data_IF_440075812593
#
_entry.id   IF_440075812593
#
_cell.length_a   1.000
_cell.length_b   1.000
_cell.length_c   1.000
_cell.angle_alpha   90.00
_cell.angle_beta   90.00
_cell.angle_gamma   90.00
#
_symmetry.space_group_name_H-M   'P 1'
#
loop_
_entity.id
_entity.type
_entity.pdbx_description
1 polymer ?
#
# COMPACT_ATOMS: atom_id res chain seq x y z
N UNK A 1 -3.98 -10.17 14.75
CA UNK A 1 -3.31 -10.98 13.96
C UNK A 1 -1.96 -10.19 13.60
N UNK A 2 -1.22 -10.64 13.99
CA UNK A 2 0.55 -10.39 13.96
C UNK A 2 0.51 -9.94 12.45
N UNK A 3 1.39 -8.35 12.81
CA UNK A 3 2.52 -7.91 11.53
C UNK A 3 3.47 -8.58 10.63
N UNK A 4 3.02 -8.68 9.29
CA UNK A 4 4.06 -9.18 8.48
C UNK A 4 5.74 -8.41 9.08
N UNK A 5 6.59 -8.97 9.39
CA UNK A 5 8.01 -8.10 10.19
C UNK A 5 8.82 -9.08 9.00
N UNK A 6 9.54 -8.32 8.35
CA UNK A 6 10.71 -8.82 7.64
C UNK A 6 12.39 -8.60 7.79
N UNK A 7 13.07 -8.57 7.61
CA UNK A 7 14.54 -7.97 8.26
C UNK A 7 14.21 -6.92 7.34
N UNK A 8 15.05 -5.38 7.86
CA UNK A 8 15.22 -4.29 7.10
C UNK A 8 16.68 -4.27 6.42
N UNK A 9 17.77 -4.97 7.53
CA UNK A 9 18.94 -4.53 7.33
C UNK A 9 19.81 -3.48 7.08
N UNK A 10 19.35 -2.64 8.22
CA UNK A 10 19.71 -0.89 7.93
C UNK A 10 20.83 -1.13 8.20
N UNK A 11 21.84 -0.62 7.42
CA UNK A 11 23.63 -0.45 7.51
C UNK A 11 23.51 1.69 7.62
N UNK A 12 24.81 1.29 8.55
CA UNK A 12 25.07 3.32 8.58
C UNK A 12 25.45 3.94 7.28
N UNK A 13 24.99 4.71 6.70
CA UNK A 13 24.67 5.73 5.80
C UNK A 13 26.36 6.27 5.70
N UNK A 14 27.40 6.01 4.44
CA UNK A 14 28.33 6.32 4.55
C UNK A 14 28.52 8.26 4.78
N UNK A 15 29.06 8.94 5.28
CA UNK A 15 29.24 10.12 6.04
C UNK A 15 29.24 11.11 4.19
N UNK A 16 30.01 10.81 3.48
CA UNK A 16 30.61 10.97 2.41
C UNK A 16 29.37 11.01 1.24
N UNK A 17 28.46 9.62 1.40
CA UNK A 17 27.29 9.64 0.72
C UNK A 17 27.01 10.85 -0.37
N UNK A 18 26.47 11.78 0.83
CA UNK A 18 25.34 12.77 0.40
C UNK A 18 26.06 13.67 -0.67
N UNK A 19 28.18 14.10 -0.30
CA UNK A 19 28.48 14.30 -1.22
C UNK A 19 28.83 14.47 -2.67
N UNK A 20 28.62 12.72 -2.82
CA UNK A 20 28.48 12.03 -4.17
C UNK A 20 27.47 12.44 -4.84
N UNK A 21 26.17 12.80 -4.14
CA UNK A 21 24.63 13.32 -5.43
C UNK A 21 24.82 14.31 -5.72
N UNK A 22 24.32 14.15 -7.22
CA UNK A 22 23.48 15.05 -8.07
C UNK A 22 22.87 15.88 -7.90
N UNK A 23 22.60 17.05 -8.11
CA UNK A 23 21.20 18.23 -8.08
C UNK A 23 20.12 17.13 -8.58
N UNK A 24 19.08 16.89 -7.89
CA UNK A 24 17.65 16.32 -8.36
C UNK A 24 17.55 14.84 -8.05
N UNK A 25 19.19 13.83 -7.07
CA UNK A 25 19.04 12.88 -7.08
C UNK A 25 17.68 11.93 -6.27
N UNK A 26 17.20 12.76 -5.46
CA UNK A 26 15.78 12.39 -4.44
C UNK A 26 14.93 12.43 -5.68
N UNK A 27 14.13 13.07 -6.89
CA UNK A 27 13.30 12.93 -7.51
C UNK A 27 13.41 11.69 -8.51
N UNK A 28 14.85 11.48 -8.86
CA UNK A 28 14.82 10.43 -9.96
C UNK A 28 14.87 9.00 -8.93
N UNK A 29 15.69 9.13 -7.66
CA UNK A 29 15.31 7.91 -6.66
C UNK A 29 13.87 7.77 -6.25
N UNK A 30 13.05 8.76 -6.41
CA UNK A 30 11.81 8.41 -5.91
C UNK A 30 11.06 7.97 -7.47
N UNK A 31 11.09 8.42 -8.14
CA UNK A 31 10.73 8.36 -9.83
C UNK A 31 11.18 6.36 -10.18
N UNK A 32 12.72 6.03 -9.84
CA UNK A 32 13.39 4.70 -9.67
C UNK A 32 12.22 4.40 -8.52
N UNK A 33 12.04 4.58 -7.61
CA UNK A 33 10.92 3.47 -7.00
C UNK A 33 9.66 3.35 -7.19
N UNK A 34 9.20 4.08 -7.42
CA UNK A 34 7.62 4.37 -8.23
C UNK A 34 7.36 3.04 -9.36
N UNK A 35 8.84 3.24 -10.37
CA UNK A 35 8.91 2.43 -11.11
C UNK A 35 9.24 1.16 -10.94
N UNK A 36 9.95 0.50 -9.88
CA UNK A 36 10.22 -0.66 -9.51
C UNK A 36 9.01 -1.32 -9.22
N UNK A 37 8.07 -0.45 -8.21
CA UNK A 37 6.78 -0.79 -7.13
C UNK A 37 5.84 -1.01 -8.59
N UNK A 38 5.48 -0.43 -9.70
CA UNK A 38 4.75 -0.33 -10.85
C UNK A 38 5.41 -1.83 -11.65
N UNK A 39 6.39 -2.21 -11.24
CA UNK A 39 6.78 -3.08 -12.61
C UNK A 39 7.53 -2.27 -13.78
N UNK A 40 7.82 -1.33 -13.38
CA UNK A 40 8.53 -0.88 -14.47
C UNK A 40 9.58 -1.32 -14.66
N UNK A 41 10.42 -1.30 -16.36
CA UNK A 41 12.00 -1.68 -16.27
C UNK A 41 12.56 -0.45 -16.23
N UNK A 42 13.63 -0.50 -14.78
CA UNK A 42 14.72 0.39 -14.70
C UNK A 42 15.82 -0.43 -14.65
N UNK A 43 16.80 0.86 -15.51
CA UNK A 43 18.39 0.14 -14.80
C UNK A 43 19.19 -0.57 -13.76
N UNK A 44 19.05 -0.13 -12.85
CA UNK A 44 18.96 0.07 -11.51
C UNK A 44 18.23 0.41 -10.39
N UNK A 45 18.22 -0.75 -9.12
CA UNK A 45 17.39 -0.41 -8.17
C UNK A 45 18.05 0.82 -7.28
N UNK A 46 17.49 2.16 -7.11
CA UNK A 46 18.23 3.41 -6.36
C UNK A 46 17.82 3.01 -5.10
N UNK A 47 17.03 2.10 -4.80
CA UNK A 47 16.15 2.14 -3.53
C UNK A 47 16.81 1.02 -2.64
N UNK A 48 16.64 -0.37 -3.35
CA UNK A 48 16.98 -1.58 -3.17
C UNK A 48 17.05 -2.32 -1.33
N UNK A 49 15.82 -1.91 -0.68
CA UNK A 49 14.72 -2.11 0.04
C UNK A 49 14.35 -3.24 0.43
N UNK A 50 13.61 -3.89 1.25
CA UNK A 50 12.76 -4.76 1.73
C UNK A 50 11.42 -4.84 0.62
N UNK A 51 10.89 -3.51 0.24
CA UNK A 51 9.68 -3.04 -0.49
C UNK A 51 10.26 -3.39 -1.83
N UNK A 52 11.18 -2.20 -2.71
CA UNK A 52 11.83 -3.43 -4.05
C UNK A 52 11.96 -4.28 -4.28
N UNK A 53 12.54 -5.38 -2.93
CA UNK A 53 12.91 -7.10 -2.98
C UNK A 53 11.27 -7.67 -3.36
N UNK A 54 10.10 -7.37 -2.26
CA UNK A 54 9.08 -7.75 -2.44
C UNK A 54 8.09 -7.55 -3.56
N UNK A 55 8.19 -6.58 -4.55
CA UNK A 55 7.68 -6.09 -5.45
C UNK A 55 8.51 -6.27 -6.58
N UNK A 56 9.95 -6.64 -6.64
CA UNK A 56 10.35 -7.33 -7.87
C UNK A 56 10.46 -8.86 -7.94
N UNK A 57 9.95 -9.34 -6.75
CA UNK A 57 9.60 -11.01 -6.31
C UNK A 57 7.84 -10.90 -7.04
N UNK A 58 7.39 -10.34 -6.76
CA UNK A 58 5.39 -10.25 -7.27
C UNK A 58 6.03 -9.97 -8.41
N UNK A 59 6.77 -8.91 -9.28
CA UNK A 59 6.33 -8.69 -10.61
C UNK A 59 7.34 -9.39 -11.55
N UNK A 60 8.65 -9.69 -10.90
CA UNK A 60 9.90 -10.43 -11.59
C UNK A 60 9.56 -11.46 -12.89
N UNK A 61 8.87 -11.89 -12.15
CA UNK A 61 8.12 -13.24 -13.57
C UNK A 61 6.96 -12.62 -14.86
N UNK A 62 6.78 -11.59 -14.12
CA UNK A 62 6.23 -10.97 -15.12
C UNK A 62 6.81 -10.12 -16.49
N UNK A 63 8.08 -9.48 -15.87
CA UNK A 63 8.88 -8.89 -16.48
C UNK A 63 10.32 -10.06 -17.34
N UNK A 64 10.46 -11.45 -16.98
CA UNK A 64 10.87 -12.12 -18.22
C UNK A 64 10.38 -12.72 -18.99
N UNK A 65 8.75 -12.75 -18.87
CA UNK A 65 8.34 -13.35 -19.68
C UNK A 65 7.38 -12.33 -21.07
N UNK A 66 7.30 -10.92 -20.66
CA UNK A 66 6.11 -10.38 -21.82
C UNK A 66 7.19 -9.41 -22.65
N UNK A 67 7.17 -9.79 -23.70
CA UNK A 67 7.50 -8.76 -24.69
C UNK A 67 7.17 -7.81 -24.93
N UNK A 68 8.03 -6.42 -24.98
CA UNK A 68 7.50 -5.07 -24.69
C UNK A 68 6.26 -4.19 -24.97
N UNK A 69 6.08 -4.86 -26.53
CA UNK A 69 4.53 -4.51 -26.80
C UNK A 69 3.41 -5.14 -26.10
N UNK A 70 3.64 -5.66 -24.99
CA UNK A 70 2.21 -6.54 -24.45
C UNK A 70 2.21 -5.48 -23.28
N UNK A 71 2.75 -4.89 -22.71
CA UNK A 71 2.97 -4.06 -21.77
C UNK A 71 2.09 -2.80 -21.98
N UNK A 72 1.74 -2.10 -23.38
CA UNK A 72 1.01 -1.63 -23.90
C UNK A 72 -0.24 -1.66 -23.96
N UNK A 73 -0.75 -3.27 -24.21
CA UNK A 73 -1.46 -3.73 -24.75
C UNK A 73 -2.36 -4.12 -22.90
N UNK A 74 -1.83 -4.36 -22.14
CA UNK A 74 -2.50 -4.16 -20.69
C UNK A 74 -2.38 -3.29 -20.69
N UNK A 75 -2.12 -1.80 -20.58
CA UNK A 75 -2.57 -0.52 -20.68
C UNK A 75 -4.05 -0.09 -21.49
N UNK A 76 -3.67 -0.77 -22.88
CA UNK A 76 -4.92 -0.68 -23.61
C UNK A 76 -6.04 -1.29 -23.39
N UNK A 77 -6.00 -2.43 -22.70
CA UNK A 77 -7.46 -2.99 -22.35
C UNK A 77 -7.65 -2.44 -20.37
N UNK A 78 -7.17 -2.00 -20.16
CA UNK A 78 -7.45 -1.26 -18.74
C UNK A 78 -8.60 0.11 -19.35
N UNK A 79 -7.61 0.17 -20.97
CA UNK A 79 -8.64 1.98 -21.01
C UNK A 79 -9.45 1.23 -22.06
N UNK A 80 -9.92 0.38 -22.78
CA UNK A 80 -10.62 0.15 -23.51
C UNK A 80 -11.60 -1.08 -23.36
N UNK A 81 -12.39 -1.13 -22.75
CA UNK A 81 -13.59 -2.69 -22.81
C UNK A 81 -15.14 -1.51 -23.03
N UNK A 82 -14.71 -1.23 -24.03
CA UNK A 82 -16.33 -0.77 -25.15
C UNK A 82 -17.24 -2.27 -25.01
N UNK A 83 -18.14 -2.29 -24.94
CA UNK A 83 -19.37 -3.77 -25.17
C UNK A 83 -19.54 -4.43 -26.05
N UNK A 84 -18.54 -3.57 -27.31
CA UNK A 84 -19.04 -3.79 -28.53
C UNK A 84 -17.96 -4.69 -29.46
N UNK A 85 -16.88 -5.08 -28.48
CA UNK A 85 -15.68 -6.01 -29.03
C UNK A 85 -16.20 -7.80 -28.53
N UNK A 86 -16.52 -7.49 -27.73
CA UNK A 86 -17.15 -8.64 -27.15
C UNK A 86 -17.49 -9.90 -27.95
N UNK A 87 -18.54 -10.39 -29.26
CA UNK A 87 -19.14 -10.87 -29.49
C UNK A 87 -18.74 -11.42 -30.73
N UNK A 88 -17.27 -11.36 -31.77
CA UNK A 88 -16.55 -11.94 -32.76
C UNK A 88 -15.14 -11.87 -32.61
N UNK A 89 -14.63 -13.37 -32.26
CA UNK A 89 -13.31 -14.20 -32.72
C UNK A 89 -12.42 -13.99 -30.99
N UNK A 90 -12.92 -13.52 -29.73
CA UNK A 90 -12.27 -12.74 -28.69
C UNK A 90 -12.11 -14.47 -28.12
N UNK A 91 -13.00 -15.36 -28.44
CA UNK A 91 -13.21 -16.30 -27.21
C UNK A 91 -12.15 -17.32 -27.53
N UNK A 92 -11.54 -17.81 -28.43
CA UNK A 92 -10.65 -18.59 -28.71
C UNK A 92 -9.29 -17.85 -28.49
N UNK A 93 -8.65 -16.65 -28.49
CA UNK A 93 -7.88 -15.77 -28.41
C UNK A 93 -7.61 -15.38 -26.61
N UNK A 94 -8.91 -15.66 -26.37
CA UNK A 94 -8.99 -14.87 -25.02
C UNK A 94 -8.69 -16.70 -23.89
N UNK A 95 -9.48 -17.41 -24.38
CA UNK A 95 -8.95 -19.14 -23.79
C UNK A 95 -7.28 -19.59 -24.04
N UNK A 96 -6.65 -19.39 -24.88
CA UNK A 96 -5.24 -19.45 -25.10
C UNK A 96 -4.56 -18.28 -23.91
N UNK A 97 -5.02 -16.83 -23.58
CA UNK A 97 -4.40 -15.97 -23.28
C UNK A 97 -4.90 -16.21 -21.34
N UNK A 98 -6.02 -16.82 -21.56
CA UNK A 98 -6.78 -16.96 -19.82
C UNK A 98 -6.15 -17.94 -19.09
N UNK A 99 -5.80 -19.09 -20.07
CA UNK A 99 -4.52 -20.24 -19.45
C UNK A 99 -2.98 -19.56 -19.07
N UNK A 100 -2.57 -18.51 -20.16
CA UNK A 100 -1.34 -17.85 -19.31
C UNK A 100 -1.66 -16.90 -18.17
N UNK A 101 -2.39 -16.00 -18.07
CA UNK A 101 -3.44 -15.30 -17.02
C UNK A 101 -3.04 -16.29 -15.66
N UNK A 102 -4.10 -17.32 -15.71
CA UNK A 102 -3.96 -18.09 -14.86
C UNK A 102 -2.77 -18.69 -14.39
N UNK A 103 -1.65 -19.18 -14.85
CA UNK A 103 -0.39 -19.59 -14.61
C UNK A 103 0.77 -17.95 -14.21
N UNK A 104 -0.06 -17.21 -14.82
CA UNK A 104 0.91 -15.83 -14.19
C UNK A 104 -0.04 -15.96 -12.48
N UNK A 105 -1.38 -16.04 -12.18
CA UNK A 105 -2.00 -15.51 -11.15
C UNK A 105 -1.36 -16.67 -10.22
N UNK A 106 -0.97 -17.60 -10.35
CA UNK A 106 -0.67 -18.85 -9.69
C UNK A 106 1.08 -18.74 -9.34
N UNK A 107 1.67 -18.11 -10.32
CA UNK A 107 3.25 -18.15 -10.10
C UNK A 107 3.51 -16.80 -8.99
N UNK A 108 2.53 -15.41 -9.03
CA UNK A 108 2.13 -14.39 -8.25
C UNK A 108 2.02 -15.45 -6.81
N UNK A 109 0.90 -16.00 -6.77
CA UNK A 109 0.59 -16.60 -5.64
C UNK A 109 1.61 -17.75 -4.86
N UNK A 110 2.46 -18.41 -6.04
CA UNK A 110 3.46 -19.40 -5.12
C UNK A 110 4.82 -18.18 -4.50
N UNK A 111 4.87 -17.17 -5.17
CA UNK A 111 5.68 -16.47 -5.20
C UNK A 111 5.37 -15.32 -3.59
N UNK A 112 4.05 -15.12 -3.50
CA UNK A 112 3.79 -14.77 -1.92
C UNK A 112 3.68 -15.61 -1.14
N UNK A 113 3.52 -16.78 -1.35
CA UNK A 113 3.86 -17.92 -0.27
C UNK A 113 4.88 -18.33 0.01
N UNK A 114 5.91 -18.11 -0.90
CA UNK A 114 6.94 -18.75 -0.27
C UNK A 114 7.89 -17.23 0.25
N UNK A 115 7.79 -15.82 0.19
CA UNK A 115 8.05 -14.55 0.39
C UNK A 115 7.40 -14.87 2.56
N UNK A 116 5.64 -14.78 2.24
CA UNK A 116 5.23 -15.29 3.75
C UNK A 116 5.56 -16.38 4.16
N UNK A 117 6.55 -17.37 3.76
CA UNK A 117 7.19 -18.65 4.51
C UNK A 117 8.31 -17.94 5.23
N UNK A 118 9.08 -17.26 4.24
CA UNK A 118 10.42 -16.98 4.70
C UNK A 118 10.32 -16.04 5.85
N UNK A 119 9.18 -15.17 6.00
CA UNK A 119 8.81 -14.22 7.16
C UNK A 119 8.29 -14.76 8.51
N UNK A 120 7.51 -16.21 7.76
CA UNK A 120 7.26 -16.97 9.07
C UNK A 120 8.53 -17.41 10.02
N UNK A 121 9.34 -18.29 9.11
CA UNK A 121 11.05 -18.31 9.53
C UNK A 121 11.34 -18.22 10.03
N UNK A 122 11.64 -16.95 9.69
CA UNK A 122 12.48 -15.88 10.63
C UNK A 122 11.53 -15.36 11.95
N UNK A 123 10.44 -15.49 11.99
CA UNK A 123 9.90 -15.65 13.89
C UNK A 123 10.51 -16.91 14.73
N UNK A 124 10.48 -17.96 13.88
CA UNK A 124 11.43 -19.25 14.71
C UNK A 124 12.40 -18.94 15.05
N UNK A 125 13.41 -18.33 14.05
CA UNK A 125 14.77 -18.35 14.12
C UNK A 125 15.37 -17.58 15.09
N UNK A 126 14.20 -16.40 15.46
CA UNK A 126 14.77 -15.44 16.17
C UNK A 126 13.83 -15.09 17.63
N UNK A 127 12.99 -15.50 17.63
CA UNK A 127 12.24 -15.91 18.74
C UNK A 127 12.35 -17.08 19.55
N UNK A 128 13.13 -17.00 21.15
CA UNK A 128 13.62 -18.31 21.84
C UNK A 128 12.47 -19.20 22.11
N UNK A 129 11.30 -18.15 22.57
CA UNK A 129 9.96 -18.95 22.93
C UNK A 129 9.39 -19.37 21.85
N UNK A 130 8.89 -20.67 21.39
CA UNK A 130 7.97 -21.53 20.75
C UNK A 130 6.60 -21.18 20.28
N UNK A 131 5.87 -20.95 21.29
CA UNK A 131 4.68 -20.67 21.51
C UNK A 131 4.65 -19.05 21.08
N UNK A 132 5.70 -17.96 21.87
CA UNK A 132 5.43 -16.78 21.29
C UNK A 132 5.89 -16.42 19.57
N UNK A 133 6.98 -17.30 19.32
CA UNK A 133 7.22 -17.51 17.63
C UNK A 133 5.85 -17.75 17.23
N UNK A 134 5.43 -19.17 17.11
CA UNK A 134 4.10 -19.16 16.73
C UNK A 134 2.96 -17.99 16.59
N UNK A 135 3.08 -17.61 17.93
CA UNK A 135 1.34 -16.13 17.66
C UNK A 135 1.93 -14.68 17.39
N UNK A 136 3.42 -15.03 16.34
CA UNK A 136 3.55 -13.89 15.98
C UNK A 136 3.68 -13.99 14.00
N UNK A 137 3.26 -15.09 13.80
CA UNK A 137 3.59 -15.35 12.56
C UNK A 137 2.47 -15.05 11.92
N UNK A 138 2.47 -14.00 10.75
CA UNK A 138 1.61 -13.80 9.94
C UNK A 138 0.65 -15.02 8.94
N UNK A 139 -0.28 -15.54 8.74
CA UNK A 139 -0.92 -16.31 7.92
C UNK A 139 -1.58 -15.71 7.31
N UNK A 140 -1.55 -14.72 6.38
CA UNK A 140 -2.02 -14.08 5.45
C UNK A 140 -1.37 -13.43 4.19
N UNK A 141 -1.57 -13.35 3.25
CA UNK A 141 -1.04 -12.60 1.84
C UNK A 141 -0.24 -11.50 2.42
N UNK A 142 0.94 -11.70 1.62
CA UNK A 142 1.75 -9.98 2.23
C UNK A 142 1.24 -8.70 2.31
N UNK A 143 0.25 -8.60 1.07
CA UNK A 143 -0.11 -7.24 0.57
C UNK A 143 -1.53 -7.39 1.87
N UNK A 144 -2.16 -8.41 1.96
CA UNK A 144 -3.73 -8.23 2.68
C UNK A 144 -3.00 -6.72 4.16
N UNK A 145 -2.48 -6.67 4.37
CA UNK A 145 -1.64 -5.85 5.47
C UNK A 145 0.00 -5.44 4.95
N UNK A 146 0.17 -3.78 5.74
CA UNK A 146 1.18 -3.09 5.42
C UNK A 146 2.20 -3.90 5.63
N UNK A 147 3.17 -4.22 5.04
CA UNK A 147 4.55 -5.08 4.74
C UNK A 147 5.45 -3.94 5.95
N UNK A 148 5.76 -4.54 6.95
CA UNK A 148 6.88 -3.93 7.69
C UNK A 148 8.40 -4.39 7.83
N UNK A 149 9.38 -3.64 7.96
CA UNK A 149 10.49 -3.79 8.25
C UNK A 149 11.33 -3.85 9.54
N UNK A 150 11.62 -4.55 10.21
CA UNK A 150 12.16 -4.06 11.37
C UNK A 150 13.44 -5.30 11.96
N UNK A 151 14.60 -4.36 12.21
CA UNK A 151 15.40 -5.91 12.84
C UNK A 151 15.02 -6.36 14.31
N UNK A 152 14.75 -5.42 14.93
CA UNK A 152 14.61 -5.51 16.30
C UNK A 152 13.41 -6.03 17.25
N UNK A 153 12.07 -5.81 16.31
CA UNK A 153 11.19 -6.16 16.57
C UNK A 153 10.88 -7.59 17.25
N UNK A 154 11.48 -8.47 16.52
CA UNK A 154 10.84 -9.87 16.89
C UNK A 154 11.82 -10.19 18.22
N UNK A 155 13.22 -9.52 18.23
CA UNK A 155 14.33 -9.91 19.36
C UNK A 155 13.98 -9.62 20.23
N UNK A 156 13.25 -8.47 20.70
CA UNK A 156 12.05 -7.60 21.50
C UNK A 156 11.70 -8.57 22.31
N UNK A 157 10.58 -9.99 21.92
CA UNK A 157 10.55 -10.62 22.94
C UNK A 157 11.21 -11.60 23.56
N UNK A 158 12.33 -11.65 23.19
CA UNK A 158 13.00 -12.48 24.11
C UNK A 158 13.33 -11.38 25.22
N UNK A 159 13.21 -10.67 25.62
CA UNK A 159 13.59 -10.14 26.66
C UNK A 159 12.37 -10.18 27.98
N UNK A 160 12.98 -10.27 28.93
CA UNK A 160 12.56 -11.17 30.45
C UNK A 160 11.53 -10.10 30.57
N UNK A 161 11.56 -8.54 30.38
CA UNK A 161 10.49 -7.56 30.59
C UNK A 161 9.37 -7.48 29.64
N UNK A 162 9.36 -8.22 28.59
CA UNK A 162 8.50 -8.04 27.29
C UNK A 162 7.52 -9.70 27.18
N UNK A 163 6.21 -9.38 27.56
CA UNK A 163 5.54 -10.48 27.41
C UNK A 163 4.34 -10.09 25.97
N UNK A 164 4.16 -11.15 25.88
CA UNK A 164 3.17 -11.30 24.64
C UNK A 164 1.58 -11.39 24.72
N UNK A 165 0.82 -10.81 25.11
CA UNK A 165 -0.16 -11.38 25.37
C UNK A 165 -1.19 -11.65 24.04
N UNK A 166 -1.23 -13.21 23.73
CA UNK A 166 -2.21 -13.07 22.31
C UNK A 166 -3.91 -13.16 22.62
N UNK A 167 -4.62 -12.24 22.12
CA UNK A 167 -6.39 -11.82 22.23
C UNK A 167 -6.77 -13.29 21.46
N UNK A 168 -6.58 -13.82 20.65
CA UNK A 168 -6.84 -14.65 19.41
C UNK A 168 -7.87 -14.00 18.40
N UNK A 169 -7.47 -12.77 18.64
CA UNK A 169 -8.76 -11.63 17.80
C UNK A 169 -9.70 -11.03 18.33
N UNK A 170 -9.90 -11.32 20.12
CA UNK A 170 -10.57 -10.88 20.88
C UNK A 170 -10.93 -9.76 21.24
N UNK A 171 -9.87 -9.23 20.88
CA UNK A 171 -9.20 -7.79 21.64
C UNK A 171 -9.27 -7.55 23.49
N UNK A 172 -9.05 -7.18 24.32
CA UNK A 172 -9.06 -7.00 26.01
C UNK A 172 -10.30 -6.74 26.38
N UNK A 173 -10.35 -7.45 27.52
CA UNK A 173 -11.16 -7.96 28.06
C UNK A 173 -12.11 -6.58 28.96
N UNK A 174 -11.38 -6.10 29.80
CA UNK A 174 -11.56 -4.28 30.36
C UNK A 174 -10.22 -3.76 30.65
N UNK A 175 -10.50 -2.55 30.22
CA UNK A 175 -9.88 -0.86 30.76
C UNK A 175 -9.96 -0.78 31.95
N UNK A 176 -9.10 -1.23 33.36
CA UNK A 176 -9.23 -0.80 35.07
C UNK A 176 -8.55 0.65 34.61
N UNK A 177 -8.36 1.17 35.92
CA UNK A 177 -7.51 2.00 36.64
C UNK A 177 -6.66 2.03 36.86
N UNK A 178 -5.91 0.79 37.40
CA UNK A 178 -4.55 0.10 37.24
C UNK A 178 -4.00 -0.90 36.29
N UNK A 179 -4.48 -1.19 35.18
CA UNK A 179 -4.04 -2.03 33.84
C UNK A 179 -5.29 -2.47 32.89
N UNK A 180 -5.04 -3.36 32.49
CA UNK A 180 -5.60 -4.33 31.20
C UNK A 180 -6.10 -6.09 31.81
N UNK A 181 -7.30 -6.23 31.26
CA UNK A 181 -7.87 -7.46 32.20
C UNK A 181 -8.51 -8.00 30.80
N UNK A 182 -7.63 -9.11 30.59
CA UNK A 182 -7.48 -10.08 29.48
C UNK A 182 -7.85 -11.71 29.92
N UNK A 183 -8.74 -12.25 30.10
CA UNK A 183 -9.13 -14.12 30.40
C UNK A 183 -8.78 -14.16 32.19
N UNK A 184 -9.42 -13.49 32.43
CA UNK A 184 -9.74 -12.94 33.72
C UNK A 184 -8.00 -12.41 34.23
N UNK A 185 -7.28 -12.40 33.95
CA UNK A 185 -5.87 -11.91 34.22
C UNK A 185 -5.25 -10.13 34.68
N UNK A 186 -5.51 -9.67 35.20
CA UNK A 186 -5.14 -8.01 35.03
C UNK A 186 -3.64 -7.91 35.10
N UNK A 187 -3.48 -7.06 34.00
CA UNK A 187 -2.08 -6.79 33.83
C UNK A 187 -1.62 -5.26 34.28
N UNK A 188 -0.86 -4.83 35.07
CA UNK A 188 -0.91 -3.78 35.86
C UNK A 188 -0.03 -2.91 34.96
N UNK A 189 -0.09 -1.68 34.67
CA UNK A 189 0.62 -1.16 33.54
C UNK A 189 0.50 0.67 33.91
N UNK A 190 1.67 1.33 33.81
CA UNK A 190 1.50 2.35 34.02
C UNK A 190 0.98 3.82 33.07
N UNK A 191 1.22 2.77 31.68
CA UNK A 191 0.80 3.45 30.97
C UNK A 191 -0.13 2.49 29.68
N UNK A 192 -0.87 2.94 28.86
CA UNK A 192 -1.15 2.13 27.49
C UNK A 192 -1.17 2.88 26.35
N UNK A 193 -0.29 2.37 25.38
CA UNK A 193 -0.56 2.72 23.98
C UNK A 193 -1.72 2.33 23.05
N UNK A 194 -2.09 3.23 22.58
CA UNK A 194 -3.29 2.74 21.78
C UNK A 194 -2.79 2.60 20.02
N UNK A 195 -2.63 1.42 19.43
CA UNK A 195 -1.88 1.34 18.19
C UNK A 195 -3.01 0.36 17.14
N UNK A 196 -4.42 0.83 17.17
CA UNK A 196 -5.59 -0.19 16.90
C UNK A 196 -5.68 0.34 15.28
N UNK A 197 -5.00 1.67 14.70
CA UNK A 197 -5.03 1.56 13.09
C UNK A 197 -5.70 2.90 13.09
N UNK A 198 -6.08 3.39 11.63
CA UNK A 198 -6.79 4.28 11.45
C UNK A 198 -8.11 3.97 10.91
N UNK A 199 -8.63 4.84 11.17
CA UNK A 199 -10.90 5.16 9.62
C UNK A 199 -9.82 5.01 8.62
N UNK A 200 -10.20 3.84 7.56
CA UNK A 200 -9.71 3.92 6.25
C UNK A 200 -11.36 4.15 5.62
N UNK A 201 -11.59 4.92 4.69
CA UNK A 201 -12.81 5.03 4.08
C UNK A 201 -14.00 6.13 5.04
N UNK A 202 -13.58 6.49 5.85
CA UNK A 202 -14.58 7.73 7.09
C UNK A 202 -15.07 8.68 5.89
N UNK A 203 -16.46 9.03 5.79
CA UNK A 203 -16.57 10.17 4.94
C UNK A 203 -15.61 11.76 5.36
N UNK A 204 -16.09 12.32 4.28
CA UNK A 204 -14.98 13.21 4.31
C UNK A 204 -15.47 14.36 5.32
N UNK A 205 -16.63 14.84 5.47
CA UNK A 205 -17.06 15.75 6.52
C UNK A 205 -16.67 15.23 7.76
N UNK A 206 -17.16 13.89 8.36
CA UNK A 206 -17.03 13.71 9.42
C UNK A 206 -15.35 13.73 10.03
N UNK A 207 -14.39 12.80 8.98
CA UNK A 207 -13.08 13.46 9.04
C UNK A 207 -12.86 14.64 9.22
N UNK A 208 -13.07 15.40 8.44
CA UNK A 208 -12.66 16.79 8.41
C UNK A 208 -13.81 17.28 9.78
N UNK A 209 -14.29 17.20 10.56
CA UNK A 209 -15.44 18.12 11.36
C UNK A 209 -16.11 19.09 10.83
N UNK A 210 -16.17 19.20 9.60
CA UNK A 210 -17.27 20.68 8.86
C UNK A 210 -17.56 20.08 7.50
N UNK A 211 -18.46 21.14 7.20
CA UNK A 211 -19.47 20.22 5.89
C UNK A 211 -19.08 21.33 4.86
N UNK A 212 -18.63 20.41 3.83
CA UNK A 212 -18.34 21.32 2.46
C UNK A 212 -19.39 21.58 1.57
N UNK A 213 -19.66 22.56 1.40
CA UNK A 213 -20.81 22.76 0.19
C UNK A 213 -20.42 23.45 -0.73
N UNK A 214 -21.15 22.97 -2.17
CA UNK A 214 -20.41 23.38 -3.45
C UNK A 214 -21.76 24.35 -3.94
N UNK A 215 -21.69 24.38 -5.53
CA UNK A 215 -22.75 25.05 -6.14
C UNK A 215 -24.14 24.58 -5.26
N UNK A 216 -25.50 25.73 -5.29
CA UNK A 216 -26.22 25.70 -5.09
C UNK A 216 -26.71 24.68 -3.71
N UNK A 217 -25.62 25.13 -2.66
CA UNK A 217 -25.95 24.60 -1.33
C UNK A 217 -25.57 22.75 -1.26
N UNK A 218 -25.81 22.28 -2.30
CA UNK A 218 -25.27 20.73 -2.47
C UNK A 218 -24.02 20.21 -1.62
N UNK A 219 -24.09 19.57 -0.26
CA UNK A 219 -23.19 19.22 0.19
C UNK A 219 -22.61 17.80 -0.16
N UNK A 220 -21.32 17.41 -0.24
CA UNK A 220 -20.37 16.61 -0.48
C UNK A 220 -20.59 15.28 -0.24
N UNK A 221 -21.03 15.15 1.41
CA UNK A 221 -21.68 14.04 1.70
C UNK A 221 -22.81 13.52 0.86
N UNK A 222 -24.07 14.43 0.73
CA UNK A 222 -24.74 14.40 -0.44
C UNK A 222 -24.69 13.86 -1.93
N UNK A 223 -23.75 14.19 -2.37
CA UNK A 223 -23.10 14.11 -3.56
C UNK A 223 -22.70 12.89 -3.52
N UNK A 224 -21.52 12.13 -2.36
CA UNK A 224 -21.24 11.03 -2.48
C UNK A 224 -21.91 9.84 -1.98
N UNK A 225 -23.21 9.95 -1.84
CA UNK A 225 -24.31 9.25 -1.00
C UNK A 225 -24.42 7.67 -1.36
N UNK A 226 -24.26 7.68 -2.82
CA UNK A 226 -24.36 6.45 -3.88
C UNK A 226 -22.87 5.24 -3.83
N UNK A 227 -21.72 6.46 -3.44
CA UNK A 227 -20.31 6.15 -3.56
C UNK A 227 -19.82 7.56 -4.22
N UNK A 228 -18.55 6.69 -4.22
CA UNK A 228 -17.45 8.39 -4.41
C UNK A 228 -17.12 8.39 -5.96
N UNK A 229 -17.48 9.59 -6.39
CA UNK A 229 -17.24 9.96 -7.65
C UNK A 229 -16.30 10.79 -7.90
N UNK A 230 -15.46 10.89 -8.85
CA UNK A 230 -14.59 11.96 -9.26
C UNK A 230 -14.17 12.01 -10.65
N UNK A 231 -13.61 13.66 -11.14
CA UNK A 231 -13.00 13.54 -12.19
C UNK A 231 -11.03 13.88 -11.71
N UNK A 232 -10.69 12.94 -12.97
CA UNK A 232 -9.05 12.29 -12.64
C UNK A 232 -8.74 12.56 -11.03
N UNK A 233 -9.35 12.15 -10.27
CA UNK A 233 -9.29 11.37 -8.72
C UNK A 233 -9.21 12.62 -7.92
N UNK A 234 -10.06 13.97 -8.59
CA UNK A 234 -9.05 15.25 -7.66
C UNK A 234 -10.48 16.48 -7.85
N UNK A 235 -11.43 16.37 -9.15
CA UNK A 235 -12.27 17.02 -9.26
C UNK A 235 -13.57 16.51 -8.99
N UNK A 236 -14.60 17.04 -8.28
CA UNK A 236 -16.05 16.78 -8.51
C UNK A 236 -17.06 17.82 -9.14
N UNK A 237 -17.99 17.38 -10.24
CA UNK A 237 -18.89 18.48 -10.24
C UNK A 237 -19.70 19.13 -9.22
N UNK A 238 -19.64 20.51 -9.90
CA UNK A 238 -20.75 21.03 -8.47
C UNK A 238 -19.89 21.47 -7.03
N UNK A 239 -18.84 21.26 -6.99
CA UNK A 239 -17.15 22.25 -6.70
C UNK A 239 -16.02 22.52 -7.46
N UNK A 240 -16.51 23.75 -8.42
CA UNK A 240 -15.75 24.14 -9.03
C UNK A 240 -14.13 24.22 -8.33
N UNK A 241 -14.21 25.23 -6.93
CA UNK A 241 -12.89 25.80 -6.15
C UNK A 241 -12.78 24.55 -5.22
N UNK A 242 -12.94 23.07 -4.85
CA UNK A 242 -12.72 22.32 -4.35
C UNK A 242 -12.12 21.02 -5.09
N UNK A 243 -10.64 20.69 -4.61
CA UNK A 243 -9.63 19.56 -5.28
C UNK A 243 -9.73 18.57 -3.87
N UNK A 244 -9.72 17.70 -4.28
CA UNK A 244 -10.04 16.77 -3.20
C UNK A 244 -8.55 15.38 -3.56
N UNK A 245 -7.25 15.62 -2.89
CA UNK A 245 -5.88 14.92 -2.83
C UNK A 245 -6.32 13.74 -1.88
N UNK A 246 -5.37 12.86 -2.48
CA UNK A 246 -5.89 11.11 -1.76
C UNK A 246 -5.98 10.26 -2.69
N UNK A 247 -6.52 9.24 -2.09
CA UNK A 247 -6.32 7.54 -2.56
C UNK A 247 -8.04 7.48 -3.55
N UNK A 248 -8.63 8.92 -3.20
CA UNK A 248 -10.24 8.65 -3.91
C UNK A 248 -10.28 8.68 -5.62
N UNK A 249 -9.99 7.26 -6.12
CA UNK A 249 -10.09 7.14 -7.38
C UNK A 249 -9.03 7.54 -8.61
N UNK A 250 -7.61 7.58 -7.40
CA UNK A 250 -6.30 8.41 -8.21
C UNK A 250 -5.43 7.12 -8.60
N UNK A 251 -6.01 6.41 -8.34
CA UNK A 251 -4.79 5.08 -7.85
C UNK A 251 -4.06 4.76 -6.82
N UNK A 252 -3.64 3.32 -6.74
CA UNK A 252 -2.71 3.05 -5.79
C UNK A 252 -1.07 3.36 -6.18
N UNK A 253 -0.56 3.54 -4.96
CA UNK A 253 0.94 3.26 -4.45
C UNK A 253 1.56 3.64 -3.46
N UNK A 254 2.37 2.52 -2.88
CA UNK A 254 2.74 2.27 -1.68
C UNK A 254 3.39 3.89 -0.71
N UNK A 255 3.85 4.65 -2.10
CA UNK A 255 4.30 6.10 -1.71
C UNK A 255 3.04 7.07 -2.27
N UNK A 256 2.68 7.47 -0.91
CA UNK A 256 1.18 8.18 -0.77
C UNK A 256 1.63 9.78 -1.20
N UNK A 257 2.46 9.99 -0.80
CA UNK A 257 3.30 10.95 -0.97
C UNK A 257 4.01 11.49 -2.29
N UNK A 258 4.07 10.55 -3.11
CA UNK A 258 4.53 10.87 -4.43
C UNK A 258 2.61 10.84 -5.57
N UNK A 259 2.09 9.78 -5.07
CA UNK A 259 0.34 10.54 -5.24
C UNK A 259 -0.04 11.69 -5.46
N UNK A 260 0.42 12.81 -4.10
CA UNK A 260 0.06 14.27 -3.33
C UNK A 260 0.51 14.80 -4.79
N UNK A 261 2.44 14.09 -4.67
CA UNK A 261 2.48 15.55 -5.63
C UNK A 261 2.62 15.51 -6.81
N UNK A 262 2.13 13.97 -7.69
CA UNK A 262 2.06 13.99 -8.92
C UNK A 262 0.62 14.90 -9.08
N UNK A 263 -0.38 14.55 -8.58
CA UNK A 263 -1.77 15.23 -8.01
C UNK A 263 -1.80 17.06 -8.19
N UNK A 264 -0.92 17.25 -6.96
CA UNK A 264 -0.38 18.73 -7.35
C UNK A 264 0.04 19.54 -8.71
N UNK A 265 1.39 18.45 -9.23
CA UNK A 265 1.71 19.55 -10.85
C UNK A 265 0.36 18.91 -11.85
N UNK A 266 -0.66 18.71 -11.70
CA UNK A 266 -1.52 18.13 -12.76
C UNK A 266 -2.30 19.48 -12.03
N UNK A 267 -2.44 19.58 -11.21
CA UNK A 267 -3.77 20.70 -10.83
C UNK A 267 -3.02 21.91 -11.47
N UNK A 268 -1.59 22.32 -10.82
CA UNK A 268 -0.99 23.08 -10.99
C UNK A 268 -1.02 23.73 -12.82
N UNK A 269 -1.00 22.42 -13.40
CA UNK A 269 -1.04 22.60 -15.08
C UNK A 269 -2.42 22.55 -15.35
N UNK A 270 -3.18 22.48 -15.02
CA UNK A 270 -4.84 22.54 -15.14
C UNK A 270 -4.64 24.53 -14.47
N UNK A 271 -4.75 24.73 -13.90
CA UNK A 271 -5.04 26.30 -13.01
C UNK A 271 -4.10 27.16 -14.36
N UNK A 272 -2.82 26.86 -14.68
CA UNK A 272 -2.06 27.88 -15.43
C UNK A 272 -3.03 27.44 -16.98
N UNK A 273 -3.37 26.55 -17.32
CA UNK A 273 -4.29 26.37 -19.05
C UNK A 273 -5.04 27.58 -18.81
N UNK A 274 -6.12 27.12 -17.83
CA UNK A 274 -7.22 27.89 -17.19
C UNK A 274 -7.08 29.59 -17.13
N UNK A 275 -5.75 29.89 -16.41
CA UNK A 275 -5.93 31.06 -16.63
C UNK A 275 -5.00 32.08 -17.93
N UNK A 276 -4.57 30.95 -18.99
CA UNK A 276 -4.28 31.17 -19.95
C UNK A 276 -5.37 31.75 -21.26
N UNK A 277 -6.09 31.34 -20.62
CA UNK A 277 -7.60 31.19 -21.49
C UNK A 277 -8.60 32.11 -20.99
N UNK A 278 -8.27 32.94 -20.15
CA UNK A 278 -9.07 33.69 -19.14
C UNK A 278 -10.37 33.00 -18.20
N UNK A 279 -10.29 32.40 -17.88
CA UNK A 279 -11.30 31.48 -17.01
C UNK A 279 -10.78 31.58 -15.82
#
# INVERSE_FOLDING_TARGET
>A
TPSSIDVRNNQPTDPSWMSTQEPGWQNERRRNFESVMTGAPVKEDMVADGWTEAFRLLFGSLQNKAPSKWRMAMWAITAVVSKDFYQQGLKTYLTKKATKFMNLAEEMELADYRKMEQVRARADQVVEDADTAEALKPYYRQFCKRPCFHDEYLPTYNRPNVTLVNTDGRGVDQITKNGIVFDGKEYAVDCIIFATGFEVGTDYSRRAGYQINGVDGLSISDKWADGLSTYHGMHVRGFPNSFFFGPAQSGFTATYTYSLDEQSVHLAHIMEKLKAQGA
#
